data_IF_821702890359
#
_entry.id   IF_821702890359
#
_cell.length_a   1.000
_cell.length_b   1.000
_cell.length_c   1.000
_cell.angle_alpha   90.00
_cell.angle_beta   90.00
_cell.angle_gamma   90.00
#
_symmetry.space_group_name_H-M   'P 1'
#
loop_
_entity.id
_entity.type
_entity.pdbx_description
1 polymer ?
#
# COMPACT_ATOMS: atom_id res chain seq x y z
N UNK A 1 14.72 -22.76 -3.76
CA UNK A 1 13.35 -22.75 -4.69
C UNK A 1 13.11 -21.53 -3.88
N UNK A 2 13.32 -20.24 -4.05
CA UNK A 2 12.26 -19.06 -3.62
C UNK A 2 11.13 -19.11 -3.74
N UNK A 3 9.68 -20.04 -2.57
CA UNK A 3 8.38 -19.76 -3.12
C UNK A 3 7.80 -18.46 -3.41
N UNK A 4 6.91 -18.08 -4.47
CA UNK A 4 6.39 -16.90 -4.60
C UNK A 4 5.94 -16.70 -3.15
N UNK A 5 6.33 -15.27 -2.99
CA UNK A 5 6.00 -14.85 -1.36
C UNK A 5 4.37 -14.76 -1.46
N UNK A 6 3.29 -15.38 -0.37
CA UNK A 6 2.31 -15.57 0.01
C UNK A 6 1.89 -13.83 -0.04
N UNK A 7 0.55 -13.84 -0.02
CA UNK A 7 0.22 -12.24 0.10
C UNK A 7 0.37 -11.43 1.33
N UNK A 8 0.16 -12.50 2.33
CA UNK A 8 0.79 -12.02 4.00
C UNK A 8 2.44 -11.57 3.94
N UNK A 9 2.86 -12.38 3.00
CA UNK A 9 4.67 -12.27 3.26
C UNK A 9 4.67 -10.86 2.27
N UNK A 10 4.14 -10.51 1.01
CA UNK A 10 3.89 -9.70 0.36
C UNK A 10 4.10 -8.01 1.49
N UNK A 11 3.03 -8.62 2.04
CA UNK A 11 2.07 -7.06 2.88
C UNK A 11 3.30 -6.50 3.80
N UNK A 12 3.74 -7.63 4.35
CA UNK A 12 5.31 -8.01 5.33
C UNK A 12 6.05 -7.31 4.82
N UNK A 13 6.69 -7.94 3.83
CA UNK A 13 7.64 -7.13 3.00
C UNK A 13 7.71 -5.48 2.77
N UNK A 14 6.27 -5.33 2.22
CA UNK A 14 6.05 -3.82 2.23
C UNK A 14 5.58 -2.69 3.02
N UNK A 15 5.49 -3.34 4.00
CA UNK A 15 5.32 -2.30 5.82
C UNK A 15 6.62 -2.22 6.35
N UNK A 16 7.81 -3.17 6.00
CA UNK A 16 9.19 -2.77 5.78
C UNK A 16 9.69 -2.03 4.83
N UNK A 17 9.68 -1.69 3.74
CA UNK A 17 9.70 -0.98 3.06
C UNK A 17 9.28 0.13 3.31
N UNK A 18 8.53 0.74 3.99
CA UNK A 18 7.62 1.80 4.39
C UNK A 18 8.43 2.90 4.06
N UNK A 19 8.53 4.07 3.32
CA UNK A 19 8.95 4.86 2.98
C UNK A 19 9.62 6.16 4.29
N UNK A 20 10.61 6.87 4.51
CA UNK A 20 10.86 7.48 6.00
C UNK A 20 10.33 8.84 5.90
N UNK A 21 10.26 9.39 6.83
CA UNK A 21 9.10 10.60 6.85
C UNK A 21 9.37 11.86 6.16
N UNK A 22 11.28 11.83 5.74
CA UNK A 22 11.09 12.75 4.40
C UNK A 22 11.48 12.72 3.37
N UNK A 23 10.77 11.70 3.06
CA UNK A 23 10.63 11.20 1.43
C UNK A 23 9.81 11.79 1.15
N UNK A 24 9.78 12.13 -0.78
CA UNK A 24 8.81 12.55 -1.09
C UNK A 24 7.55 12.19 -1.11
N UNK A 25 6.69 12.97 -1.11
CA UNK A 25 4.85 12.63 -1.37
C UNK A 25 4.43 12.06 -2.34
N UNK A 26 5.15 12.09 -3.19
CA UNK A 26 5.24 11.24 -4.64
C UNK A 26 5.54 9.84 -4.20
N UNK A 27 6.86 9.38 -3.89
CA UNK A 27 7.20 8.32 -3.28
C UNK A 27 5.92 7.44 -2.55
N UNK A 28 5.52 9.09 -1.46
CA UNK A 28 4.45 8.06 0.08
C UNK A 28 3.63 7.68 -0.58
N UNK A 29 2.98 8.50 -1.55
CA UNK A 29 1.61 7.90 -2.54
C UNK A 29 2.00 6.63 -3.07
N UNK A 30 2.81 6.34 -4.16
CA UNK A 30 3.26 5.01 -4.74
C UNK A 30 3.23 4.14 -4.08
N UNK A 31 3.97 4.05 -2.50
CA UNK A 31 3.94 2.97 -1.85
C UNK A 31 2.26 2.94 -0.66
N UNK A 32 1.55 3.83 -0.36
CA UNK A 32 0.09 3.55 -0.29
C UNK A 32 -0.57 2.83 -1.41
N UNK A 33 -0.09 3.53 -2.86
CA UNK A 33 -1.24 2.72 -3.62
C UNK A 33 -0.67 1.10 -3.57
N UNK A 34 0.54 0.64 -3.69
CA UNK A 34 1.01 -0.55 -3.71
C UNK A 34 0.87 -1.28 -2.57
N UNK A 35 0.04 -0.98 -1.35
CA UNK A 35 -0.05 -1.44 -0.13
C UNK A 35 -1.59 -1.57 -0.17
N UNK A 36 -2.76 -0.87 -0.86
CA UNK A 36 -3.80 -1.02 -1.07
C UNK A 36 -4.49 -1.91 -2.14
N UNK A 37 -3.50 -2.56 -3.35
CA UNK A 37 -3.44 -3.22 -3.98
C UNK A 37 -3.04 -5.05 -3.35
N UNK A 38 -2.39 -4.70 -2.75
CA UNK A 38 -1.74 -6.36 -1.69
C UNK A 38 -2.88 -6.74 -0.76
N UNK A 39 -3.32 -5.44 -0.24
CA UNK A 39 -5.00 -5.45 0.96
C UNK A 39 -5.77 -5.76 0.19
N UNK A 40 -6.44 -5.82 -1.42
CA UNK A 40 -7.02 -6.17 -2.31
C UNK A 40 -6.78 -7.46 -2.28
N UNK A 41 -5.51 -7.72 -2.44
CA UNK A 41 -5.35 -9.46 -2.82
C UNK A 41 -5.64 -10.13 -1.71
N UNK A 42 -5.58 -9.80 -0.72
CA UNK A 42 -5.66 -10.45 0.77
C UNK A 42 -7.06 -10.46 0.93
N UNK A 43 -8.19 -9.27 0.73
CA UNK A 43 -9.07 -9.47 0.70
C UNK A 43 -9.83 -10.41 0.00
N UNK A 44 -9.43 -10.77 -1.08
CA UNK A 44 -10.30 -11.75 -1.93
C UNK A 44 -9.48 -12.87 -1.50
N UNK A 45 -8.80 -13.39 -0.80
CA UNK A 45 -8.49 -14.74 0.48
C UNK A 45 -9.82 -14.37 0.99
N UNK A 46 -10.38 -13.46 1.60
CA UNK A 46 -11.53 -13.41 2.42
C UNK A 46 -11.51 -12.81 3.80
N UNK A 47 -10.19 -11.86 3.85
CA UNK A 47 -10.21 -11.26 4.79
C UNK A 47 -11.33 -9.35 4.91
N UNK A 48 -12.21 -9.73 6.01
CA UNK A 48 -12.86 -8.59 5.43
C UNK A 48 -12.21 -7.18 6.36
N UNK A 49 -11.30 -6.94 7.05
CA UNK A 49 -10.33 -5.91 7.24
C UNK A 49 -9.12 -5.62 6.60
N UNK A 50 -8.91 -6.66 5.36
CA UNK A 50 -7.97 -6.03 4.35
C UNK A 50 -8.62 -5.20 3.38
N UNK A 51 -9.86 -5.22 2.78
CA UNK A 51 -10.71 -4.20 2.52
C UNK A 51 -11.14 -3.24 2.48
N UNK A 52 -11.53 -2.91 4.50
CA UNK A 52 -11.20 -1.58 4.87
C UNK A 52 -9.97 -1.23 4.79
N UNK A 53 -8.97 -1.39 5.17
CA UNK A 53 -7.50 -1.39 5.20
C UNK A 53 -6.93 -0.57 3.56
N UNK A 54 -7.70 -1.35 2.23
CA UNK A 54 -7.14 -1.06 0.93
C UNK A 54 -7.77 0.07 0.68
N UNK A 55 -9.00 0.09 1.10
CA UNK A 55 -9.76 1.56 1.16
C UNK A 55 -9.00 2.84 1.48
N UNK A 56 -8.73 3.03 2.62
CA UNK A 56 -8.12 3.62 3.96
C UNK A 56 -6.80 4.21 2.98
N UNK A 57 -5.79 3.18 2.47
CA UNK A 57 -4.31 3.35 1.65
C UNK A 57 -4.72 4.04 0.60
N UNK A 58 -5.79 3.62 -0.28
CA UNK A 58 -5.86 4.03 -1.43
C UNK A 58 -6.57 5.70 -1.35
N UNK A 59 -7.06 6.00 -0.40
CA UNK A 59 -7.61 7.30 0.02
C UNK A 59 -6.31 8.32 0.28
N UNK A 60 -5.45 7.58 1.14
CA UNK A 60 -4.35 8.04 1.45
C UNK A 60 -3.56 8.39 0.17
N UNK A 61 -3.13 7.69 -1.02
CA UNK A 61 -2.63 7.67 -1.98
C UNK A 61 -3.22 8.37 -2.77
N UNK A 62 -4.10 8.66 -3.42
CA UNK A 62 -5.04 9.96 -3.62
C UNK A 62 -4.81 11.23 -3.13
N UNK A 63 -5.28 11.77 -1.77
CA UNK A 63 -5.10 13.01 -1.26
C UNK A 63 -3.07 12.99 -1.17
N UNK A 64 -1.99 12.49 -0.59
CA UNK A 64 -0.31 12.85 -1.85
C UNK A 64 -0.64 12.72 -3.32
N UNK A 65 -0.83 11.71 -3.88
CA UNK A 65 -1.17 12.40 -5.02
C UNK A 65 -1.46 13.75 -5.70
N UNK A 66 -2.78 14.11 -5.34
CA UNK A 66 -3.35 15.40 -5.65
C UNK A 66 -1.92 16.67 -5.36
N UNK A 67 -1.23 16.58 -3.75
CA UNK A 67 -0.64 17.45 -3.52
C UNK A 67 0.52 17.48 -4.11
N UNK A 68 0.92 16.48 -4.53
CA UNK A 68 1.87 16.26 -5.72
C UNK A 68 1.97 16.97 -6.96
N UNK A 69 0.77 17.27 -7.21
CA UNK A 69 0.32 17.83 -8.69
C UNK A 69 0.09 19.52 -8.18
N UNK A 70 0.30 20.09 -7.14
CA UNK A 70 -0.19 21.31 -6.94
C UNK A 70 0.92 21.87 -6.37
N UNK A 71 2.45 21.95 -6.08
CA UNK A 71 3.64 22.42 -6.06
C UNK A 71 4.48 21.70 -6.50
#
# INVERSE_FOLDING_TARGET
MMGRPNTVSELAALQLARPGLDAPESVVAAWYARKARVLEHLAAEGSTAAREQARAALERARRLGVAAWSG
#
